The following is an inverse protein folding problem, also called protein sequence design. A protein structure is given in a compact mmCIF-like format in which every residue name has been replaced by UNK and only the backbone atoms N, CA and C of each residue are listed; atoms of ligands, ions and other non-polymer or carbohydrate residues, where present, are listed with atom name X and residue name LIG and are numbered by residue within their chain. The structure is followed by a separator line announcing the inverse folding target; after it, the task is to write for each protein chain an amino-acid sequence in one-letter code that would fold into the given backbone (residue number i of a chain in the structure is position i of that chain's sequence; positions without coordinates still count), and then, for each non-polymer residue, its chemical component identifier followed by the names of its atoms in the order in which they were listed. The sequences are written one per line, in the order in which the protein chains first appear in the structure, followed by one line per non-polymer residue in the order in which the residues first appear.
data_IF_406860641565
#
_entry.id   IF_406860641565
#
_cell.length_a   1.000
_cell.length_b   1.000
_cell.length_c   1.000
_cell.angle_alpha   90.00
_cell.angle_beta   90.00
_cell.angle_gamma   90.00
#
_symmetry.space_group_name_H-M   'P 1'
#
loop_
_entity.id
_entity.type
_entity.pdbx_description
1 polymer ?
#
# COMPACT_ATOMS: atom_id res chain seq x y z
N UNK A 1 14.80 -18.72 -46.22
CA UNK A 1 15.88 -19.02 -44.66
C UNK A 1 14.96 -19.27 -43.56
N UNK A 2 15.64 -19.53 -42.77
CA UNK A 2 14.69 -19.84 -41.28
C UNK A 2 15.45 -19.76 -40.42
N UNK A 3 16.30 -18.55 -40.42
CA UNK A 3 17.58 -18.42 -39.28
C UNK A 3 16.75 -17.15 -37.97
N UNK A 4 15.91 -16.57 -38.90
CA UNK A 4 15.45 -15.53 -37.88
C UNK A 4 14.01 -15.75 -38.03
N UNK A 5 12.88 -16.44 -36.81
CA UNK A 5 11.96 -16.79 -36.62
C UNK A 5 11.81 -15.86 -35.14
N UNK A 6 11.15 -14.69 -34.70
CA UNK A 6 10.89 -13.73 -33.73
C UNK A 6 9.69 -14.45 -33.44
N UNK A 7 9.18 -14.47 -32.04
CA UNK A 7 8.40 -14.43 -31.06
C UNK A 7 7.64 -12.51 -30.86
N UNK A 8 6.52 -12.36 -31.42
CA UNK A 8 6.77 -10.82 -30.94
C UNK A 8 5.36 -11.39 -29.80
N UNK A 9 5.72 -10.58 -29.03
CA UNK A 9 4.66 -10.76 -27.71
C UNK A 9 4.23 -8.35 -27.51
N UNK A 10 3.09 -8.80 -27.64
CA UNK A 10 2.28 -7.27 -26.74
C UNK A 10 2.32 -7.41 -25.83
N UNK A 11 2.56 -6.88 -25.03
CA UNK A 11 2.09 -6.41 -23.49
C UNK A 11 1.21 -5.44 -23.35
N UNK A 12 -0.07 -5.58 -22.81
CA UNK A 12 -1.32 -5.02 -23.40
C UNK A 12 -1.34 -3.61 -22.27
N UNK A 13 -0.53 -4.25 -20.58
CA UNK A 13 -0.67 -2.83 -19.73
C UNK A 13 0.54 -2.03 -20.30
N UNK A 14 1.68 -2.43 -20.83
CA UNK A 14 3.04 -1.48 -20.92
C UNK A 14 2.64 -1.11 -22.48
N UNK A 15 1.69 -1.39 -23.16
CA UNK A 15 1.62 -1.16 -25.00
C UNK A 15 2.74 -1.45 -25.33
N UNK A 16 3.46 -2.40 -24.69
CA UNK A 16 5.25 -2.34 -25.52
C UNK A 16 5.14 -3.90 -26.11
N UNK A 17 5.95 -3.97 -27.63
CA UNK A 17 5.84 -4.74 -28.31
C UNK A 17 7.30 -5.47 -28.02
N UNK A 18 7.31 -6.44 -27.73
CA UNK A 18 8.59 -6.86 -27.41
C UNK A 18 9.09 -8.41 -28.33
N UNK A 19 10.18 -8.52 -29.02
CA UNK A 19 10.53 -9.66 -30.00
C UNK A 19 11.71 -10.27 -29.27
N UNK A 20 11.30 -11.80 -29.46
CA UNK A 20 12.66 -12.79 -28.40
C UNK A 20 12.49 -13.97 -29.34
N UNK A 21 13.99 -13.93 -29.75
CA UNK A 21 14.17 -15.09 -30.55
C UNK A 21 13.64 -16.91 -30.17
N UNK A 22 13.13 -17.44 -31.25
CA UNK A 22 12.71 -19.03 -30.71
C UNK A 22 14.06 -19.40 -30.68
N UNK A 23 13.81 -20.57 -29.53
CA UNK A 23 15.19 -20.87 -29.50
C UNK A 23 15.31 -22.18 -30.30
N UNK A 24 16.86 -22.36 -30.37
CA UNK A 24 17.51 -23.34 -31.83
C UNK A 24 16.99 -24.82 -31.95
N UNK A 25 16.48 -25.08 -32.79
CA UNK A 25 16.10 -26.18 -32.90
C UNK A 25 13.94 -26.27 -32.86
N UNK A 26 13.68 -25.36 -32.72
CA UNK A 26 12.27 -25.07 -32.77
C UNK A 26 11.95 -24.11 -33.79
N UNK A 27 11.14 -25.10 -34.94
CA UNK A 27 10.64 -24.15 -36.12
C UNK A 27 8.90 -23.84 -35.97
N UNK A 28 8.90 -22.82 -35.98
CA UNK A 28 7.66 -22.43 -35.14
C UNK A 28 6.35 -22.44 -36.88
N UNK A 29 5.41 -23.26 -36.85
CA UNK A 29 4.45 -23.45 -38.23
C UNK A 29 4.00 -22.04 -38.36
N UNK A 30 3.44 -21.81 -39.49
CA UNK A 30 3.59 -20.13 -40.24
C UNK A 30 1.53 -19.99 -39.98
N UNK A 31 1.56 -21.61 -40.56
CA UNK A 31 -0.49 -21.32 -40.45
C UNK A 31 -0.61 -21.76 -38.81
N UNK A 32 -0.62 -21.20 -37.70
CA UNK A 32 -1.10 -21.73 -36.70
C UNK A 32 -1.79 -21.17 -35.95
N UNK A 33 -2.64 -21.73 -34.71
CA UNK A 33 -3.20 -20.65 -33.73
C UNK A 33 -2.21 -20.58 -32.78
N UNK A 34 -2.06 -19.45 -32.00
CA UNK A 34 -1.74 -19.82 -30.41
C UNK A 34 -2.79 -19.11 -29.29
N UNK A 35 -2.77 -20.55 -28.38
CA UNK A 35 -3.91 -20.14 -27.86
C UNK A 35 -3.23 -20.51 -26.62
N UNK A 36 -3.50 -19.29 -25.26
CA UNK A 36 -3.05 -18.75 -23.86
C UNK A 36 -3.28 -20.26 -23.25
N UNK A 37 -2.19 -20.96 -22.06
CA UNK A 37 -2.23 -21.68 -21.58
C UNK A 37 -1.98 -21.26 -20.00
N UNK A 38 -2.15 -21.73 -19.09
CA UNK A 38 -2.30 -20.94 -17.46
C UNK A 38 -0.93 -20.42 -17.52
N UNK A 39 0.41 -21.24 -17.58
CA UNK A 39 1.46 -20.78 -17.27
C UNK A 39 2.55 -20.30 -18.70
N UNK A 40 1.78 -19.75 -19.75
CA UNK A 40 2.33 -20.01 -20.79
C UNK A 40 1.30 -19.84 -22.27
N UNK A 41 1.66 -19.98 -23.22
CA UNK A 41 1.31 -20.29 -24.68
C UNK A 41 1.40 -21.86 -25.06
N UNK A 42 0.22 -21.95 -25.89
CA UNK A 42 0.21 -23.11 -27.03
C UNK A 42 0.07 -22.53 -28.32
N UNK A 43 1.24 -23.49 -29.38
CA UNK A 43 0.88 -22.92 -30.21
C UNK A 43 0.60 -24.54 -31.14
N UNK A 44 -0.44 -24.54 -31.79
CA UNK A 44 -1.33 -26.00 -31.99
C UNK A 44 -0.16 -26.32 -33.43
N UNK A 45 -0.40 -26.93 -34.14
CA UNK A 45 0.23 -28.22 -35.72
C UNK A 45 -0.34 -26.83 -36.29
N UNK A 46 0.23 -26.89 -37.29
CA UNK A 46 0.19 -25.51 -38.63
C UNK A 46 1.01 -26.21 -39.90
N UNK A 47 1.69 -25.23 -40.64
CA UNK A 47 2.25 -25.47 -41.67
C UNK A 47 4.24 -24.85 -41.41
N UNK A 48 5.09 -25.75 -41.77
CA UNK A 48 6.81 -24.95 -41.60
C UNK A 48 7.29 -25.14 -42.86
N UNK A 49 6.57 -25.67 -43.77
CA UNK A 49 6.87 -25.46 -45.24
C UNK A 49 5.76 -25.87 -46.26
N UNK A 50 5.23 -24.92 -47.04
CA UNK A 50 4.29 -24.77 -47.89
C UNK A 50 4.11 -26.13 -48.39
N UNK A 51 3.04 -26.99 -47.97
CA UNK A 51 2.48 -28.23 -48.11
C UNK A 51 3.04 -29.25 -47.16
N UNK A 52 3.75 -28.56 -46.27
CA UNK A 52 3.94 -29.45 -44.98
C UNK A 52 3.67 -29.21 -43.95
N UNK A 53 2.91 -29.94 -43.23
CA UNK A 53 2.40 -30.30 -41.88
C UNK A 53 2.80 -30.44 -40.97
N UNK A 54 3.09 -29.93 -39.37
CA UNK A 54 3.45 -30.77 -38.30
C UNK A 54 2.25 -31.05 -37.59
N UNK A 55 2.46 -32.10 -36.85
CA UNK A 55 1.73 -32.66 -36.39
C UNK A 55 1.85 -32.37 -34.55
N UNK A 56 3.28 -31.69 -34.19
CA UNK A 56 3.88 -31.34 -33.14
C UNK A 56 3.26 -30.09 -32.88
N UNK A 57 2.64 -30.10 -31.40
CA UNK A 57 1.90 -29.02 -30.50
C UNK A 57 3.22 -28.58 -29.36
N UNK A 58 3.06 -27.46 -29.70
CA UNK A 58 4.34 -26.91 -28.53
C UNK A 58 3.94 -26.43 -27.61
N UNK A 59 4.41 -26.41 -26.31
CA UNK A 59 4.04 -25.30 -25.05
C UNK A 59 5.28 -24.37 -24.97
N UNK A 60 5.15 -23.32 -24.31
CA UNK A 60 5.71 -22.53 -24.42
C UNK A 60 5.71 -22.10 -23.16
N UNK A 61 6.40 -21.96 -21.71
CA UNK A 61 6.13 -21.54 -20.82
C UNK A 61 6.92 -20.38 -20.52
N UNK A 62 6.20 -19.40 -19.81
CA UNK A 62 7.07 -18.12 -19.51
C UNK A 62 7.62 -18.40 -18.22
N UNK A 63 9.12 -18.67 -18.19
CA UNK A 63 9.89 -18.59 -16.85
C UNK A 63 10.36 -17.34 -16.01
N UNK A 64 9.79 -17.38 -15.34
CA UNK A 64 9.83 -15.71 -14.36
C UNK A 64 10.57 -16.65 -13.41
N UNK A 65 12.05 -15.90 -13.23
CA UNK A 65 12.67 -16.15 -12.16
C UNK A 65 12.31 -15.11 -10.87
N UNK A 66 11.60 -15.95 -10.11
CA UNK A 66 10.89 -15.13 -9.00
C UNK A 66 12.34 -16.09 -7.97
N UNK A 67 13.00 -14.61 -7.28
CA UNK A 67 14.00 -14.32 -5.90
C UNK A 67 13.27 -15.28 -4.91
N UNK A 68 13.98 -16.34 -4.76
CA UNK A 68 13.80 -16.99 -3.21
C UNK A 68 14.07 -16.04 -2.45
N UNK A 69 13.29 -16.23 -0.81
CA UNK A 69 14.02 -15.92 0.07
C UNK A 69 14.86 -15.89 0.73
N UNK A 70 15.86 -15.41 0.90
CA UNK A 70 17.70 -15.99 1.22
C UNK A 70 17.26 -15.58 3.23
N UNK A 71 18.47 -16.54 3.73
CA UNK A 71 18.01 -15.96 4.68
C UNK A 71 18.44 -14.55 5.53
N UNK A 72 19.37 -13.89 4.64
CA UNK A 72 18.81 -12.48 5.28
C UNK A 72 18.03 -11.70 5.12
N UNK A 73 17.10 -12.11 4.52
CA UNK A 73 15.43 -11.11 4.27
C UNK A 73 14.74 -12.40 5.27
N UNK A 74 14.84 -13.35 5.68
CA UNK A 74 14.41 -13.47 6.46
C UNK A 74 14.55 -13.21 7.99
N UNK A 75 16.19 -13.00 7.72
CA UNK A 75 16.69 -12.15 9.15
C UNK A 75 15.99 -10.75 9.29
N UNK A 76 15.92 -9.58 8.35
CA UNK A 76 15.24 -8.46 8.42
C UNK A 76 14.00 -9.07 8.62
N UNK A 77 13.44 -9.93 8.02
CA UNK A 77 11.87 -9.67 8.61
C UNK A 77 11.67 -10.36 9.98
N UNK A 78 12.29 -11.26 10.55
CA UNK A 78 12.41 -11.78 11.97
C UNK A 78 12.49 -10.33 12.84
N UNK A 79 13.60 -9.36 12.30
CA UNK A 79 14.14 -8.32 13.56
C UNK A 79 12.61 -7.46 13.44
N UNK A 80 12.35 -7.04 12.36
CA UNK A 80 11.29 -6.27 12.19
C UNK A 80 10.07 -6.79 13.31
N UNK A 81 9.52 -8.33 13.44
CA UNK A 81 8.61 -8.63 14.09
C UNK A 81 9.20 -8.15 15.43
N UNK A 82 10.52 -8.99 15.93
CA UNK A 82 11.20 -9.08 17.18
C UNK A 82 11.07 -7.65 17.62
N UNK A 83 11.34 -6.22 16.66
CA UNK A 83 11.30 -5.32 17.28
C UNK A 83 9.67 -4.68 18.17
N UNK A 84 8.60 -4.92 16.94
CA UNK A 84 7.54 -4.97 17.78
C UNK A 84 7.05 -5.97 18.80
N UNK A 85 7.27 -7.13 18.80
CA UNK A 85 7.49 -7.80 20.33
C UNK A 85 7.74 -7.13 21.53
N UNK A 86 8.78 -6.59 21.27
CA UNK A 86 9.65 -5.81 22.21
C UNK A 86 9.38 -4.36 22.83
N UNK A 87 8.45 -3.75 21.81
CA UNK A 87 7.71 -2.49 21.82
C UNK A 87 6.18 -3.14 22.63
N UNK A 88 5.48 -4.39 22.29
CA UNK A 88 4.56 -4.75 23.43
C UNK A 88 4.63 -5.02 24.14
N UNK A 89 5.85 -5.65 24.74
CA UNK A 89 6.73 -6.43 25.98
C UNK A 89 6.69 -4.75 26.99
N UNK A 90 7.88 -3.76 26.10
CA UNK A 90 7.91 -2.83 27.08
C UNK A 90 6.79 -2.14 28.06
N UNK A 91 5.61 -1.75 26.33
CA UNK A 91 4.48 -0.61 27.31
C UNK A 91 3.75 -1.39 27.89
N UNK A 92 3.90 -2.86 27.79
CA UNK A 92 2.87 -4.03 28.78
C UNK A 92 3.21 -3.27 30.37
N UNK A 93 4.56 -3.42 30.97
CA UNK A 93 4.55 -2.88 32.06
C UNK A 93 3.67 -1.66 32.47
N UNK A 94 3.22 -0.95 31.99
CA UNK A 94 2.48 0.53 32.09
C UNK A 94 1.18 0.50 32.23
N UNK A 95 0.57 -0.46 31.89
CA UNK A 95 -0.63 -0.80 31.94
C UNK A 95 -0.88 -0.97 32.93
N UNK A 96 -1.61 0.35 33.74
CA UNK A 96 -2.43 -0.37 35.21
C UNK A 96 -3.62 0.01 35.63
N UNK A 97 -4.28 0.39 34.79
CA UNK A 97 -5.63 1.04 34.11
C UNK A 97 -5.94 1.16 33.40
N UNK A 98 -7.56 0.88 33.19
CA UNK A 98 -8.40 1.20 31.73
C UNK A 98 -7.71 2.81 31.06
N UNK A 99 -7.70 3.63 31.73
CA UNK A 99 -6.83 5.11 31.22
C UNK A 99 -6.31 5.16 30.44
N UNK A 100 -5.20 4.36 31.62
CA UNK A 100 -3.49 3.78 30.70
C UNK A 100 -3.93 2.95 29.52
N UNK A 101 -4.76 2.16 29.49
CA UNK A 101 -4.66 1.30 28.06
C UNK A 101 -5.45 1.85 26.73
N UNK A 102 -6.44 2.70 27.39
CA UNK A 102 -6.98 3.03 25.90
C UNK A 102 -7.07 4.49 25.47
N UNK A 103 -6.12 5.39 26.34
CA UNK A 103 -5.73 6.99 26.24
C UNK A 103 -4.11 6.73 26.70
N UNK A 104 -3.26 6.33 27.07
CA UNK A 104 -2.30 5.92 27.27
C UNK A 104 -1.90 6.97 28.63
N UNK A 105 -2.82 7.06 29.84
CA UNK A 105 -2.28 8.50 30.54
C UNK A 105 -2.43 9.65 29.97
N UNK A 106 -2.11 9.98 28.92
CA UNK A 106 -1.31 11.17 28.00
C UNK A 106 -0.53 11.72 27.94
N UNK A 107 0.07 10.16 28.12
CA UNK A 107 1.78 10.31 28.07
C UNK A 107 2.12 10.45 26.35
N UNK A 108 1.68 10.14 25.60
CA UNK A 108 2.20 9.70 24.19
C UNK A 108 2.90 11.20 23.18
N UNK A 109 3.95 11.42 22.84
CA UNK A 109 4.27 12.13 22.42
C UNK A 109 3.72 12.92 21.05
N UNK A 110 3.62 13.88 21.33
CA UNK A 110 2.81 14.75 19.40
C UNK A 110 3.32 14.24 18.87
N UNK A 111 4.62 14.45 18.28
CA UNK A 111 5.28 13.41 16.96
C UNK A 111 5.10 11.86 16.47
N UNK A 112 4.86 10.86 17.83
CA UNK A 112 4.49 9.69 17.95
C UNK A 112 2.93 9.55 17.49
N UNK A 113 2.27 10.59 18.24
CA UNK A 113 1.03 10.08 17.78
C UNK A 113 0.31 11.09 16.53
N UNK A 114 1.40 11.93 15.82
CA UNK A 114 1.29 12.10 14.20
C UNK A 114 1.70 11.23 13.70
N UNK A 115 2.59 10.39 13.86
CA UNK A 115 3.32 9.07 13.17
C UNK A 115 2.25 8.16 13.27
N UNK A 116 1.53 8.14 14.62
CA UNK A 116 0.19 6.81 14.11
C UNK A 116 -0.77 7.00 13.79
N UNK A 117 -1.25 8.39 13.53
CA UNK A 117 -2.37 9.29 12.69
C UNK A 117 -2.24 8.63 11.17
N UNK A 118 -0.60 9.02 10.69
CA UNK A 118 -0.15 9.34 9.75
C UNK A 118 -0.31 7.60 9.29
N UNK A 119 0.09 6.59 9.86
CA UNK A 119 0.30 4.80 9.98
C UNK A 119 -1.26 4.40 9.67
N UNK A 120 -2.14 4.86 10.30
CA UNK A 120 -3.31 4.43 10.94
C UNK A 120 -4.38 4.68 9.33
N UNK A 121 -3.72 5.66 8.36
CA UNK A 121 -4.38 5.89 7.02
C UNK A 121 -3.69 5.85 6.26
N UNK A 122 -2.65 5.16 6.07
CA UNK A 122 -1.76 4.91 5.09
C UNK A 122 -1.34 3.09 5.26
N UNK A 123 -2.03 2.46 4.68
CA UNK A 123 -2.54 1.21 4.30
C UNK A 123 -1.63 0.51 3.27
N UNK A 124 -1.65 -0.80 3.25
CA UNK A 124 -0.86 -2.23 2.52
C UNK A 124 -1.73 -1.58 0.74
N UNK A 125 -2.87 -1.62 1.08
CA UNK A 125 -3.47 -1.02 -0.22
C UNK A 125 -3.11 0.24 -0.91
N UNK A 126 -2.81 1.16 -0.26
CA UNK A 126 -2.28 2.23 -0.64
C UNK A 126 -0.90 2.35 -0.96
N UNK A 127 -0.28 1.75 -0.44
CA UNK A 127 1.59 1.13 -0.53
C UNK A 127 1.53 0.38 -1.74
N UNK A 128 0.28 -0.23 -2.39
CA UNK A 128 0.39 -1.08 -3.77
C UNK A 128 -0.49 -0.25 -4.75
N UNK A 129 -2.01 0.45 -4.51
CA UNK A 129 -2.60 1.04 -5.51
C UNK A 129 -1.86 2.20 -5.83
N UNK A 130 -1.42 2.90 -5.20
CA UNK A 130 -0.98 4.12 -5.76
C UNK A 130 0.32 4.37 -6.74
N UNK A 131 1.14 3.47 -6.55
CA UNK A 131 2.14 3.28 -7.18
C UNK A 131 1.41 2.49 -9.04
N UNK A 132 0.57 1.83 -8.36
CA UNK A 132 -0.29 1.03 -9.73
C UNK A 132 -0.94 1.92 -10.46
N UNK A 133 -1.75 3.05 -9.90
CA UNK A 133 -1.96 3.77 -10.42
C UNK A 133 -1.22 5.01 -11.24
N UNK A 134 -0.23 5.56 -10.41
CA UNK A 134 0.83 6.49 -11.15
C UNK A 134 1.13 5.57 -12.59
N UNK A 135 1.91 4.24 -12.26
CA UNK A 135 2.13 3.47 -13.53
C UNK A 135 0.79 3.40 -14.66
N UNK A 136 -0.10 3.53 -14.62
CA UNK A 136 -1.33 3.08 -15.61
C UNK A 136 -1.86 4.35 -16.00
N UNK A 137 -1.80 5.42 -15.46
CA UNK A 137 -2.08 6.76 -15.35
C UNK A 137 -1.64 7.94 -15.15
N UNK A 138 -1.72 9.00 -14.81
CA UNK A 138 -1.08 9.88 -14.35
C UNK A 138 -1.25 10.36 -12.75
N UNK A 139 -0.83 11.91 -12.42
CA UNK A 139 -0.40 12.45 -11.10
C UNK A 139 -1.89 13.01 -10.76
N UNK A 140 -3.16 12.67 -11.41
CA UNK A 140 -4.46 13.63 -10.47
C UNK A 140 -4.49 13.00 -9.57
N UNK A 141 -4.41 11.81 -9.14
CA UNK A 141 -5.07 11.06 -8.30
C UNK A 141 -4.33 11.53 -6.73
N UNK A 142 -2.75 12.64 -7.16
CA UNK A 142 -2.49 12.99 -5.79
C UNK A 142 -3.10 14.05 -5.01
N UNK A 143 -4.11 15.03 -5.94
CA UNK A 143 -5.19 16.03 -5.26
C UNK A 143 -6.14 15.15 -4.08
N UNK A 144 -6.43 13.79 -4.21
CA UNK A 144 -7.14 13.30 -3.58
C UNK A 144 -6.67 13.26 -1.88
N UNK A 145 -5.15 12.57 -1.65
CA UNK A 145 -4.63 12.68 -0.58
C UNK A 145 -4.24 14.04 -0.29
N UNK A 146 -4.20 14.71 -0.59
CA UNK A 146 -3.85 16.49 -0.60
C UNK A 146 -5.14 17.15 -0.04
N UNK A 147 -6.01 16.59 -0.16
CA UNK A 147 -7.42 17.32 0.75
C UNK A 147 -7.20 17.26 2.03
N UNK A 148 -6.37 16.64 2.86
CA UNK A 148 -6.09 16.57 4.33
C UNK A 148 -5.44 18.00 4.70
N UNK A 149 -4.74 18.49 3.55
CA UNK A 149 -4.33 19.85 3.61
C UNK A 149 -5.30 20.80 4.34
N UNK A 150 -5.98 20.80 3.81
CA UNK A 150 -7.15 21.90 3.31
C UNK A 150 -8.38 21.49 4.42
N UNK A 151 -8.68 20.51 4.93
CA UNK A 151 -9.23 19.92 6.54
C UNK A 151 -8.68 20.22 7.73
N UNK A 152 -7.07 20.23 7.68
CA UNK A 152 -6.41 20.43 8.94
C UNK A 152 -7.06 21.65 10.00
N UNK A 153 -6.77 22.61 9.08
CA UNK A 153 -7.44 24.09 9.89
C UNK A 153 -9.17 23.76 11.16
N UNK A 154 -9.86 22.98 10.21
CA UNK A 154 -11.48 22.73 10.28
C UNK A 154 -11.01 21.48 11.78
N UNK A 155 -10.33 20.78 11.35
CA UNK A 155 -10.21 19.93 12.38
C UNK A 155 -9.30 20.23 13.50
N UNK A 156 -8.26 20.83 13.46
CA UNK A 156 -7.49 21.52 14.69
C UNK A 156 -8.34 22.54 15.53
N UNK A 157 -9.15 23.34 14.50
CA UNK A 157 -10.22 24.60 15.33
C UNK A 157 -11.17 24.26 16.11
N UNK A 158 -11.66 23.22 15.51
CA UNK A 158 -13.26 22.33 16.00
C UNK A 158 -12.98 21.44 16.39
N UNK A 159 -12.85 20.66 16.06
CA UNK A 159 -12.85 19.08 16.64
C UNK A 159 -11.58 18.60 17.75
N UNK A 160 -10.47 19.10 17.25
CA UNK A 160 -9.63 18.77 18.54
C UNK A 160 -9.95 19.45 19.91
N UNK A 161 -10.28 20.65 20.01
CA UNK A 161 -11.20 21.73 21.02
C UNK A 161 -12.26 21.02 21.51
N UNK A 162 -13.04 20.66 20.52
CA UNK A 162 -14.26 19.85 21.23
C UNK A 162 -14.45 18.88 22.13
N UNK A 163 -13.73 17.74 21.29
CA UNK A 163 -13.33 16.15 22.07
C UNK A 163 -12.30 16.18 23.26
N UNK A 164 -11.49 17.17 23.21
CA UNK A 164 -10.25 17.23 24.53
C UNK A 164 -11.52 18.20 25.73
N UNK A 165 -12.54 19.27 25.80
CA UNK A 165 -13.43 19.88 26.45
C UNK A 165 -14.31 18.94 27.02
N UNK A 166 -14.55 17.49 26.26
CA UNK A 166 -15.83 16.29 26.84
C UNK A 166 -15.06 15.53 27.78
N UNK A 167 -13.80 15.41 27.65
CA UNK A 167 -12.88 14.74 28.86
C UNK A 167 -13.80 12.94 28.35
N UNK A 168 -14.50 12.34 26.99
CA UNK A 168 -14.86 11.42 27.07
C UNK A 168 -13.58 10.25 26.20
N UNK A 169 -14.03 9.33 26.47
CA UNK A 169 -12.71 8.07 26.22
C UNK A 169 -13.12 7.71 24.42
N UNK A 170 -14.21 7.84 24.06
CA UNK A 170 -15.14 7.46 23.40
C UNK A 170 -15.70 8.61 22.38
N UNK A 171 -15.89 8.98 21.02
CA UNK A 171 -16.44 10.18 20.05
C UNK A 171 -18.07 9.30 20.38
N UNK A 172 -18.17 8.19 20.77
CA UNK A 172 -19.87 7.70 21.08
C UNK A 172 -20.48 8.54 22.60
N UNK A 173 -19.58 8.34 23.36
CA UNK A 173 -20.05 8.83 24.69
C UNK A 173 -20.77 10.25 24.71
N UNK A 174 -20.33 10.89 24.04
CA UNK A 174 -20.87 12.12 23.34
C UNK A 174 -22.27 12.28 22.71
N UNK A 175 -22.35 11.19 22.33
CA UNK A 175 -23.65 10.81 21.64
C UNK A 175 -24.90 10.08 22.50
N UNK A 176 -24.43 9.28 23.77
CA UNK A 176 -24.73 9.32 24.84
C UNK A 176 -25.42 10.73 25.24
N UNK A 177 -24.06 10.96 25.63
CA UNK A 177 -24.79 12.65 26.62
C UNK A 177 -25.12 13.89 25.85
N UNK A 178 -25.32 13.67 24.67
CA UNK A 178 -26.06 14.70 23.95
C UNK A 178 -27.75 13.97 23.42
N UNK A 179 -27.86 12.47 23.35
CA UNK A 179 -29.31 12.18 22.91
C UNK A 179 -29.97 11.18 23.83
N UNK A 180 -29.34 9.62 23.65
CA UNK A 180 -29.53 8.55 25.26
C UNK A 180 -28.46 6.93 24.64
N UNK A 181 -28.18 6.53 25.49
CA UNK A 181 -28.07 5.04 25.81
C UNK A 181 -27.86 4.67 24.35
N UNK A 182 -29.36 4.38 23.59
CA UNK A 182 -29.15 3.46 22.78
C UNK A 182 -28.76 4.10 21.51
N UNK A 183 -28.54 5.52 21.15
CA UNK A 183 -27.44 5.77 20.26
C UNK A 183 -26.18 5.47 19.84
N UNK A 184 -26.03 5.87 21.63
CA UNK A 184 -24.41 5.39 21.80
C UNK A 184 -24.07 3.69 20.93
N UNK A 185 -25.14 3.22 21.29
CA UNK A 185 -24.90 1.92 21.17
C UNK A 185 -25.46 0.94 19.65
N UNK A 186 -25.72 1.85 18.97
CA UNK A 186 -26.56 1.76 17.73
C UNK A 186 -25.41 2.02 16.71
N UNK A 187 -24.37 3.31 17.45
CA UNK A 187 -23.81 3.50 16.58
C UNK A 187 -22.30 3.18 16.79
N UNK A 188 -21.86 2.48 18.29
CA UNK A 188 -21.29 1.49 18.51
C UNK A 188 -20.78 0.26 17.59
N UNK A 189 -22.34 -0.15 17.51
CA UNK A 189 -22.35 -1.74 16.89
C UNK A 189 -22.08 -1.73 15.41
N UNK A 190 -22.51 -0.39 14.76
CA UNK A 190 -22.30 -0.06 13.47
C UNK A 190 -20.47 0.22 13.30
N UNK A 191 -20.12 0.73 13.82
CA UNK A 191 -18.50 1.00 13.96
C UNK A 191 -17.99 -0.71 14.01
N UNK A 192 -17.76 -0.86 15.30
CA UNK A 192 -17.30 -2.78 15.17
C UNK A 192 -18.04 -3.26 13.97
N UNK A 193 -18.74 -3.51 13.67
CA UNK A 193 -19.17 -3.92 12.25
C UNK A 193 -18.63 -3.48 11.18
N UNK A 194 -18.25 -2.24 10.99
CA UNK A 194 -17.12 -1.63 9.59
C UNK A 194 -15.99 -2.05 9.85
N UNK A 195 -15.23 -1.71 11.43
CA UNK A 195 -14.20 -2.16 11.32
C UNK A 195 -13.94 -3.85 11.24
N UNK A 196 -14.79 -4.77 11.58
CA UNK A 196 -14.47 -5.88 11.50
C UNK A 196 -14.56 -5.96 9.63
N UNK A 197 -15.44 -5.58 8.81
CA UNK A 197 -15.63 -5.68 7.53
C UNK A 197 -14.06 -4.88 6.57
N UNK A 198 -13.31 -3.60 7.48
CA UNK A 198 -12.65 -3.01 7.56
C UNK A 198 -10.85 -4.13 7.51
N UNK A 199 -11.10 -4.67 8.62
CA UNK A 199 -10.12 -5.68 8.79
C UNK A 199 -9.53 -6.87 8.46
N UNK A 200 -10.71 -7.83 7.63
CA UNK A 200 -10.37 -8.42 6.61
C UNK A 200 -10.54 -8.12 5.71
N UNK A 201 -10.10 -7.21 4.86
CA UNK A 201 -9.90 -6.68 3.19
C UNK A 201 -8.44 -6.48 3.65
N UNK A 202 -7.88 -5.62 4.78
CA UNK A 202 -6.62 -4.86 5.16
C UNK A 202 -6.01 -6.59 5.04
N UNK A 203 -6.28 -7.48 5.43
CA UNK A 203 -5.89 -8.81 5.93
C UNK A 203 -5.48 -9.38 4.63
N UNK A 204 -6.46 -9.78 4.12
CA UNK A 204 -6.45 -10.14 2.64
C UNK A 204 -5.92 -9.65 1.28
N UNK A 205 -5.81 -8.70 1.16
CA UNK A 205 -4.84 -7.99 -0.26
C UNK A 205 -3.89 -7.80 0.32
N UNK A 206 -3.06 -7.48 1.54
CA UNK A 206 -1.31 -7.61 1.58
C UNK A 206 -0.99 -9.01 1.63
N UNK A 207 -1.92 -10.47 1.94
CA UNK A 207 -1.30 -11.50 1.63
C UNK A 207 -1.72 -12.09 0.64
N UNK A 208 -2.12 -12.09 -0.42
CA UNK A 208 -2.27 -12.08 -1.96
C UNK A 208 -0.95 -11.71 -1.81
N UNK A 209 -0.32 -10.24 -2.05
CA UNK A 209 0.64 -10.07 -2.09
C UNK A 209 1.75 -10.32 -2.03
N UNK A 210 1.77 -10.66 -0.83
CA UNK A 210 2.85 -11.61 0.09
C UNK A 210 2.78 -13.10 -0.77
N UNK A 211 1.70 -14.17 -0.70
CA UNK A 211 1.88 -14.73 -1.48
C UNK A 211 2.62 -14.89 -3.23
N UNK A 212 2.23 -13.72 -3.57
CA UNK A 212 2.89 -13.79 -4.88
C UNK A 212 4.77 -13.17 -5.09
N UNK A 213 4.57 -12.86 -3.71
CA UNK A 213 6.46 -12.34 -3.62
C UNK A 213 7.24 -13.65 -3.26
N UNK A 214 6.20 -14.29 -2.06
CA UNK A 214 7.19 -15.07 -1.11
C UNK A 214 6.72 -16.68 -1.33
N UNK A 215 5.59 -16.94 -2.17
CA UNK A 215 5.13 -18.00 -2.10
C UNK A 215 4.93 -18.13 -1.25
N UNK A 216 4.60 -17.71 0.36
CA UNK A 216 3.58 -18.38 1.72
C UNK A 216 2.67 -17.84 1.14
N UNK A 217 2.30 -19.21 2.03
CA UNK A 217 0.35 -19.86 1.89
C UNK A 217 -0.62 -18.04 2.14
N UNK A 218 -1.15 -17.93 1.89
CA UNK A 218 -2.24 -16.86 2.40
C UNK A 218 -2.84 -16.67 3.63
N UNK A 219 -3.21 -17.80 4.15
CA UNK A 219 -4.01 -17.91 5.32
C UNK A 219 -2.68 -17.75 6.15
N UNK A 220 -1.75 -18.30 6.09
CA UNK A 220 -0.15 -18.00 6.79
C UNK A 220 0.33 -16.94 7.07
N UNK A 221 0.14 -15.87 5.71
CA UNK A 221 0.25 -14.84 5.85
C UNK A 221 -0.63 -14.02 6.72
N UNK A 222 -2.29 -14.58 6.72
CA UNK A 222 -3.14 -13.81 7.75
C UNK A 222 -3.40 -14.06 9.03
N UNK A 223 -2.60 -15.20 9.22
CA UNK A 223 -2.27 -15.75 10.85
C UNK A 223 -0.99 -14.83 11.44
N UNK A 224 -0.07 -14.77 10.72
CA UNK A 224 1.02 -14.13 11.56
C UNK A 224 0.79 -12.68 11.05
N UNK A 225 0.18 -12.05 10.12
CA UNK A 225 -0.62 -10.05 10.59
C UNK A 225 -1.43 -10.42 11.81
N UNK A 226 -2.57 -11.46 12.01
CA UNK A 226 -3.16 -11.06 12.82
C UNK A 226 -2.98 -11.21 14.25
N UNK A 227 -2.00 -12.37 14.32
CA UNK A 227 -1.67 -13.07 16.23
C UNK A 227 -0.67 -11.88 16.43
N UNK A 228 0.25 -11.32 15.77
CA UNK A 228 0.89 -10.61 16.12
C UNK A 228 0.77 -9.24 16.75
N UNK A 229 -0.57 -8.82 15.23
CA UNK A 229 -0.96 -7.42 16.00
C UNK A 229 -1.96 -7.31 17.31
N UNK A 230 -2.22 -8.44 17.38
CA UNK A 230 -3.49 -9.03 18.49
C UNK A 230 -2.31 -8.89 19.98
N UNK A 231 -1.24 -9.74 19.52
CA UNK A 231 -0.47 -9.88 20.78
C UNK A 231 0.32 -8.89 21.49
N UNK A 232 0.71 -7.54 20.41
CA UNK A 232 1.30 -6.72 20.96
C UNK A 232 0.21 -5.53 21.53
N UNK A 233 -0.58 -5.49 20.66
CA UNK A 233 -1.94 -4.69 21.18
C UNK A 233 -2.57 -4.69 22.21
N UNK A 234 -2.95 -6.22 22.83
CA UNK A 234 -2.96 -6.70 24.28
C UNK A 234 -2.17 -6.45 25.01
N UNK A 235 -1.29 -6.76 25.15
CA UNK A 235 -0.13 -6.38 26.09
C UNK A 235 -0.19 -5.09 26.30
N UNK A 236 0.41 -4.28 25.52
CA UNK A 236 0.67 -3.16 25.28
C UNK A 236 -0.16 -1.72 25.49
N UNK A 237 -1.94 -1.52 25.04
CA UNK A 237 -2.41 -1.03 24.61
C UNK A 237 -2.34 0.13 23.46
N UNK A 238 -2.75 1.19 23.56
CA UNK A 238 -2.70 2.33 23.01
C UNK A 238 -0.97 3.02 22.45
N UNK A 239 -0.60 2.92 23.75
CA UNK A 239 0.83 3.16 24.01
C UNK A 239 1.66 2.44 22.78
N UNK A 240 1.39 1.13 23.59
CA UNK A 240 2.28 0.21 22.38
C UNK A 240 1.92 0.45 20.66
N UNK A 241 0.58 0.64 20.66
CA UNK A 241 -0.12 0.71 19.38
C UNK A 241 0.61 1.91 18.33
N UNK A 242 0.96 3.41 19.42
CA UNK A 242 1.26 4.00 18.53
C UNK A 242 2.76 4.08 18.34
N UNK A 243 3.22 3.21 19.32
CA UNK A 243 4.79 3.55 19.32
C UNK A 243 4.96 2.27 18.12
N UNK A 244 4.48 1.24 18.09
CA UNK A 244 4.94 -0.11 16.89
C UNK A 244 4.25 0.65 15.39
N UNK A 245 3.19 1.87 15.14
CA UNK A 245 2.81 2.40 14.06
C UNK A 245 3.85 3.33 13.92
N UNK A 246 4.52 4.00 14.59
CA UNK A 246 5.63 4.60 14.06
C UNK A 246 6.78 4.30 13.89
N UNK A 247 7.15 2.80 14.42
CA UNK A 247 8.35 2.06 13.22
C UNK A 247 7.97 2.08 12.05
N UNK A 248 6.27 1.14 12.18
CA UNK A 248 6.25 0.73 11.08
C UNK A 248 5.57 2.08 9.48
N UNK A 249 5.64 2.77 10.32
CA UNK A 249 5.36 4.16 8.83
C UNK A 249 7.27 4.37 8.64
N UNK A 250 7.88 4.23 9.30
CA UNK A 250 9.89 4.30 8.89
C UNK A 250 9.99 3.65 8.47
N UNK A 251 9.79 2.00 8.69
CA UNK A 251 9.94 0.75 7.47
C UNK A 251 9.14 0.69 6.17
N UNK A 252 8.12 1.05 6.23
CA UNK A 252 7.21 1.48 5.14
C UNK A 252 8.07 2.57 4.29
N UNK A 253 7.76 4.04 4.76
CA UNK A 253 8.35 5.33 3.91
C UNK A 253 9.82 4.19 3.97
N UNK A 254 10.34 3.80 4.71
CA UNK A 254 12.10 3.43 4.36
C UNK A 254 12.54 2.24 2.88
N UNK A 255 11.35 1.11 3.22
CA UNK A 255 10.98 0.07 1.86
C UNK A 255 10.62 1.29 1.00
N UNK A 256 9.58 2.03 0.82
CA UNK A 256 9.70 2.87 -0.81
C UNK A 256 10.49 3.87 -0.93
N UNK A 257 10.84 4.32 -0.61
CA UNK A 257 12.54 4.95 -0.90
C UNK A 257 13.22 4.51 -1.48
N UNK A 258 13.49 3.21 -0.93
CA UNK A 258 14.52 2.06 -1.48
C UNK A 258 14.27 1.33 -2.76
N UNK A 259 12.76 0.96 -3.08
CA UNK A 259 12.35 0.69 -4.58
C UNK A 259 12.99 1.93 -5.36
N UNK A 260 12.40 2.99 -5.00
CA UNK A 260 12.42 4.14 -5.85
C UNK A 260 14.16 4.23 -5.92
N UNK A 261 14.86 4.07 -5.37
CA UNK A 261 16.46 4.37 -5.30
C UNK A 261 17.34 3.11 -6.40
N UNK A 262 16.67 2.05 -6.24
CA UNK A 262 17.08 0.61 -6.79
C UNK A 262 16.59 0.99 -8.55
N UNK A 263 15.45 1.55 -8.49
CA UNK A 263 14.88 1.73 -9.95
C UNK A 263 15.35 2.75 -10.31
N UNK A 264 15.77 3.72 -9.78
CA UNK A 264 16.57 4.69 -10.58
C UNK A 264 18.04 4.14 -10.91
N UNK A 265 18.18 3.10 -10.17
CA UNK A 265 20.12 2.75 -10.24
C UNK A 265 19.73 2.21 -11.64
N UNK A 266 19.07 1.12 -11.99
CA UNK A 266 18.96 0.40 -12.67
C UNK A 266 18.79 1.09 -13.64
N UNK A 267 17.94 2.00 -14.45
CA UNK A 267 17.85 2.74 -15.69
C UNK A 267 19.01 3.19 -16.03
N UNK A 268 19.47 3.46 -17.33
CA UNK A 268 20.60 3.82 -18.44
C UNK A 268 20.28 5.12 -18.26
N UNK A 269 19.33 5.40 -18.11
CA UNK A 269 19.19 7.35 -18.39
C UNK A 269 19.34 8.05 -17.40
N UNK A 270 19.70 9.24 -17.44
CA UNK A 270 19.92 10.39 -16.71
C UNK A 270 18.59 10.41 -15.50
N UNK A 271 18.06 10.74 -14.72
CA UNK A 271 17.46 11.28 -14.12
C UNK A 271 16.62 12.66 -14.56
N UNK A 272 17.07 13.63 -15.39
CA UNK A 272 16.55 14.18 -16.15
C UNK A 272 16.00 13.93 -17.85
N UNK A 273 16.39 13.23 -17.94
CA UNK A 273 15.91 12.30 -19.12
C UNK A 273 14.57 11.58 -19.05
N UNK A 274 14.67 10.81 -17.64
CA UNK A 274 13.65 10.20 -17.21
C UNK A 274 12.63 11.06 -17.09
N UNK A 275 12.27 12.20 -16.60
CA UNK A 275 11.55 12.77 -15.91
C UNK A 275 11.12 13.39 -17.39
N UNK A 276 11.71 14.16 -18.26
CA UNK A 276 11.09 14.68 -19.51
C UNK A 276 10.55 13.68 -19.81
N UNK A 277 10.90 12.53 -20.49
CA UNK A 277 10.02 11.29 -21.00
C UNK A 277 8.61 10.87 -20.63
N UNK A 278 8.80 11.36 -19.15
CA UNK A 278 7.56 10.92 -18.32
C UNK A 278 6.53 11.95 -18.28
N UNK A 279 6.94 13.62 -18.78
CA UNK A 279 6.64 14.67 -18.63
C UNK A 279 5.86 14.74 -20.22
N UNK A 280 6.68 14.57 -21.40
CA UNK A 280 5.70 14.04 -22.21
C UNK A 280 4.77 13.06 -22.38
N UNK A 281 5.14 12.01 -21.87
CA UNK A 281 3.98 10.83 -21.89
C UNK A 281 2.70 11.29 -21.06
N UNK A 282 2.90 12.40 -20.23
CA UNK A 282 1.56 13.10 -19.35
C UNK A 282 1.27 12.60 -17.76
N UNK A 283 2.40 11.71 -17.61
CA UNK A 283 2.75 10.92 -16.29
C UNK A 283 2.07 12.24 -15.19
N UNK A 284 2.88 13.50 -15.20
CA UNK A 284 2.98 14.46 -14.21
C UNK A 284 1.75 15.37 -14.41
N UNK A 285 0.65 14.96 -15.31
CA UNK A 285 -0.96 15.92 -15.14
C UNK A 285 -1.36 15.17 -14.05
N UNK A 286 -1.99 16.67 -13.49
CA UNK A 286 -2.72 16.65 -12.24
C UNK A 286 -4.32 16.58 -11.97
N UNK A 287 -4.70 16.38 -13.62
CA UNK A 287 -6.18 16.43 -14.64
C UNK A 287 -6.86 18.05 -14.89
N UNK A 288 -7.87 18.16 -15.08
CA UNK A 288 -8.82 19.08 -15.65
C UNK A 288 -8.58 19.66 -15.04
N UNK A 289 -8.60 21.39 -14.90
CA UNK A 289 -8.31 22.65 -14.34
C UNK A 289 -9.69 22.82 -14.36
N UNK A 290 -10.79 22.50 -15.39
CA UNK A 290 -11.91 23.40 -15.66
C UNK A 290 -12.95 22.88 -14.73
N UNK A 291 -14.15 24.04 -14.02
CA UNK A 291 -14.75 23.83 -13.16
C UNK A 291 -16.04 22.99 -13.32
N UNK A 292 -15.96 22.00 -13.60
CA UNK A 292 -16.85 21.31 -13.80
C UNK A 292 -16.93 19.82 -12.86
N UNK A 293 -18.59 19.91 -12.12
CA UNK A 293 -19.00 19.45 -11.45
C UNK A 293 -19.39 17.88 -11.57
N UNK A 294 -20.14 17.69 -12.42
CA UNK A 294 -19.84 16.57 -13.57
C UNK A 294 -19.15 15.50 -13.53
N UNK A 295 -17.57 15.93 -13.73
CA UNK A 295 -16.83 15.39 -14.51
C UNK A 295 -15.39 14.76 -13.20
N UNK A 296 -14.77 14.23 -12.60
CA UNK A 296 -13.91 14.00 -11.62
C UNK A 296 -12.28 15.63 -12.37
N UNK A 297 -12.70 16.41 -12.09
CA UNK A 297 -12.31 17.44 -11.74
C UNK A 297 -10.86 17.94 -10.75
N UNK A 298 -10.40 18.57 -10.73
CA UNK A 298 -9.46 19.28 -9.65
C UNK A 298 -10.40 19.70 -8.37
N UNK A 299 -11.18 20.54 -8.79
CA UNK A 299 -12.19 20.90 -8.21
C UNK A 299 -13.15 20.23 -7.45
N UNK A 300 -13.60 19.07 -8.26
CA UNK A 300 -14.83 17.81 -7.67
C UNK A 300 -13.70 16.91 -6.80
N UNK A 301 -12.43 17.07 -6.91
CA UNK A 301 -11.94 15.76 -6.32
C UNK A 301 -11.41 16.74 -5.10
N UNK A 302 -10.93 17.60 -4.99
CA UNK A 302 -10.43 18.54 -3.69
C UNK A 302 -12.17 18.57 -2.98
N UNK A 303 -13.21 19.45 -3.18
CA UNK A 303 -14.11 19.44 -2.88
C UNK A 303 -14.60 18.35 -1.90
N UNK A 304 -14.64 16.99 -2.43
CA UNK A 304 -14.80 15.81 -2.12
C UNK A 304 -13.69 15.52 -1.44
N UNK A 305 -12.98 15.52 -1.71
CA UNK A 305 -11.84 15.28 -0.47
C UNK A 305 -11.46 15.52 0.90
N UNK A 306 -11.34 16.84 0.69
CA UNK A 306 -12.19 17.75 2.01
C UNK A 306 -13.54 17.67 2.98
N UNK A 307 -14.63 16.87 2.33
CA UNK A 307 -15.36 16.53 3.14
C UNK A 307 -14.89 15.44 3.68
N UNK A 308 -14.52 14.39 2.76
CA UNK A 308 -13.70 12.78 3.42
C UNK A 308 -13.15 12.81 4.43
N UNK A 309 -12.17 14.08 4.14
CA UNK A 309 -11.53 13.94 5.10
C UNK A 309 -12.00 14.76 6.81
N UNK A 310 -12.75 15.86 6.39
CA UNK A 310 -13.36 16.05 8.16
C UNK A 310 -14.39 14.88 8.47
N UNK A 311 -14.95 14.10 7.91
CA UNK A 311 -15.75 13.04 7.96
C UNK A 311 -14.44 12.09 8.87
N UNK A 312 -13.07 11.66 8.05
CA UNK A 312 -12.46 10.80 8.78
C UNK A 312 -11.74 11.54 9.66
N UNK A 313 -11.34 12.66 9.91
CA UNK A 313 -10.17 13.49 10.89
C UNK A 313 -11.03 13.71 12.44
N UNK A 314 -12.42 13.93 11.92
CA UNK A 314 -12.95 14.67 12.97
C UNK A 314 -14.13 13.60 13.44
N UNK A 315 -14.45 12.51 12.89
CA UNK A 315 -15.59 11.46 13.60
C UNK A 315 -15.30 10.47 13.89
N UNK A 316 -14.21 9.58 12.58
CA UNK A 316 -13.46 8.17 13.11
C UNK A 316 -12.84 7.85 14.64
N UNK A 317 -13.54 7.15 15.22
CA UNK A 317 -13.27 7.10 16.94
C UNK A 317 -11.88 6.55 16.76
N UNK A 318 -11.09 5.56 15.65
CA UNK A 318 -9.45 5.35 15.22
C UNK A 318 -8.58 6.41 15.25
N UNK A 319 -9.62 7.39 14.91
CA UNK A 319 -8.22 8.83 14.78
C UNK A 319 -8.41 10.10 16.00
N UNK A 320 -9.86 10.11 16.25
CA UNK A 320 -10.39 10.91 17.46
C UNK A 320 -10.00 10.28 18.89
N UNK A 321 -9.36 8.78 19.25
CA UNK A 321 -8.98 8.26 20.23
C UNK A 321 -7.42 9.07 20.58
N UNK A 322 -6.59 9.10 18.98
CA UNK A 322 -5.41 9.54 19.67
C UNK A 322 -5.24 11.04 20.00
N UNK A 323 -6.05 11.93 19.47
CA UNK A 323 -6.06 12.98 20.24
C UNK A 323 -6.37 12.77 21.72
N UNK A 324 -7.01 12.15 22.46
CA UNK A 324 -7.20 12.27 23.66
C UNK A 324 -5.69 11.53 24.54
N UNK A 325 -4.73 10.67 23.56
CA UNK A 325 -3.83 9.98 24.29
C UNK A 325 -2.82 11.30 24.59
N UNK A 326 -2.38 12.28 24.00
CA UNK A 326 -1.55 13.36 24.08
C UNK A 326 -1.87 14.33 25.63
N UNK A 327 -1.00 14.54 26.39
CA UNK A 327 -0.99 15.51 27.37
C UNK A 327 -1.76 17.32 27.38
N UNK A 328 -1.96 17.62 26.31
CA UNK A 328 -2.33 18.94 26.36
C UNK A 328 -2.98 18.77 24.49
N UNK A 329 -4.16 20.12 24.80
CA UNK A 329 -4.62 19.76 23.25
C UNK A 329 -3.71 20.88 22.11
N UNK A 330 -3.23 21.50 22.81
CA UNK A 330 -1.66 22.07 21.97
C UNK A 330 -0.67 20.42 21.29
N UNK A 331 -0.52 20.08 21.85
CA UNK A 331 -0.05 18.47 21.59
C UNK A 331 -0.41 17.82 20.35
N UNK A 332 -2.03 17.37 20.70
CA UNK A 332 -2.88 17.01 20.08
C UNK A 332 -3.05 17.47 18.38
N UNK A 333 -3.17 19.35 18.68
CA UNK A 333 -3.05 19.94 17.40
C UNK A 333 -1.66 19.89 16.29
N UNK A 334 0.04 19.61 17.26
CA UNK A 334 1.11 19.35 16.36
C UNK A 334 0.56 17.84 16.22
N UNK A 335 0.64 16.84 16.47
CA UNK A 335 0.18 15.39 16.14
C UNK A 335 -0.64 15.53 14.98
N UNK A 336 -1.95 16.58 14.38
CA UNK A 336 -2.29 16.52 13.41
C UNK A 336 -1.83 17.13 12.00
N UNK A 337 -0.39 18.45 12.46
CA UNK A 337 -0.05 19.19 11.45
C UNK A 337 1.15 17.62 11.02
N UNK A 338 1.79 17.45 11.60
CA UNK A 338 2.76 16.34 11.15
C UNK A 338 2.18 15.11 9.95
N UNK A 339 0.69 14.69 11.08
CA UNK A 339 -0.12 14.16 9.73
C UNK A 339 0.23 14.42 8.80
N UNK A 340 -0.43 15.49 8.71
CA UNK A 340 -0.66 16.34 7.42
C UNK A 340 0.60 16.22 6.80
N UNK A 341 1.34 16.72 7.16
CA UNK A 341 3.47 17.24 6.62
C UNK A 341 4.24 16.06 6.38
N UNK A 342 3.30 15.02 6.64
CA UNK A 342 3.98 13.10 5.84
C UNK A 342 3.14 13.01 4.67
N UNK A 343 1.80 13.36 5.01
CA UNK A 343 0.96 12.99 4.17
C UNK A 343 1.21 13.49 2.48
N UNK A 344 1.74 14.64 2.27
CA UNK A 344 2.42 14.81 0.85
C UNK A 344 3.41 14.51 0.78
N UNK A 345 4.66 14.51 1.01
CA UNK A 345 5.81 13.75 0.59
C UNK A 345 5.70 12.13 0.66
N UNK A 346 5.24 11.96 1.30
CA UNK A 346 4.44 10.04 1.13
C UNK A 346 3.96 10.03 0.28
N UNK A 347 3.12 10.68 -0.41
CA UNK A 347 2.01 10.78 -1.09
C UNK A 347 2.53 10.82 -2.79
N UNK A 348 3.60 11.63 -2.70
CA UNK A 348 4.77 12.13 -4.00
C UNK A 348 5.99 10.72 -3.82
N UNK A 349 6.43 10.35 -2.89
CA UNK A 349 6.99 9.19 -3.55
C UNK A 349 6.58 7.79 -3.83
N UNK A 350 5.18 7.66 -3.57
CA UNK A 350 4.48 6.19 -4.20
C UNK A 350 4.10 7.01 -5.41
N UNK A 351 3.57 8.11 -5.39
CA UNK A 351 3.73 8.68 -7.17
C UNK A 351 5.31 8.30 -8.11
N UNK A 352 6.15 8.79 -7.43
CA UNK A 352 7.59 8.48 -8.21
C UNK A 352 8.02 7.24 -8.18
N UNK A 353 7.73 6.31 -7.08
CA UNK A 353 7.72 4.38 -7.10
C UNK A 353 7.09 4.33 -8.60
N UNK A 354 5.73 4.31 -8.60
CA UNK A 354 5.07 4.48 -9.81
C UNK A 354 5.69 4.42 -11.43
N UNK A 355 5.59 6.01 -11.23
CA UNK A 355 6.77 6.59 -12.48
C UNK A 355 7.88 6.31 -12.71
N UNK A 356 8.27 5.72 -11.79
CA UNK A 356 10.01 5.67 -11.82
C UNK A 356 9.67 3.89 -12.61
N UNK A 357 8.56 3.25 -12.50
CA UNK A 357 8.44 1.12 -12.76
C UNK A 357 8.19 1.61 -14.16
N UNK A 358 7.06 2.61 -14.48
CA UNK A 358 6.82 2.74 -15.62
C UNK A 358 8.06 3.25 -16.64
N UNK A 359 8.87 3.60 -16.17
CA UNK A 359 10.33 4.32 -17.13
C UNK A 359 10.95 2.96 -17.14
N UNK A 360 10.84 1.89 -15.81
CA UNK A 360 11.83 0.81 -16.08
C UNK A 360 10.93 0.01 -16.99
N UNK A 361 10.10 -0.47 -17.22
CA UNK A 361 9.17 -1.51 -18.23
C UNK A 361 8.85 -0.86 -19.14
N UNK A 362 9.17 0.86 -19.45
CA UNK A 362 9.26 0.96 -20.88
C UNK A 362 10.56 0.41 -21.80
N UNK A 363 11.75 0.59 -20.84
CA UNK A 363 12.89 0.15 -21.14
C UNK A 363 13.33 -0.84 -21.11
N UNK A 364 13.04 -2.03 -20.05
CA UNK A 364 13.20 -3.28 -20.09
C UNK A 364 11.73 -3.63 -20.36
N UNK A 365 11.01 -4.15 -21.53
CA UNK A 365 9.52 -4.63 -21.22
C UNK A 365 9.30 -6.23 -21.31
N UNK A 366 10.35 -6.62 -21.77
CA UNK A 366 10.73 -8.11 -21.43
C UNK A 366 11.05 -8.43 -20.13
N UNK A 367 11.18 -7.60 -19.15
CA UNK A 367 11.27 -8.60 -17.75
C UNK A 367 9.77 -8.00 -16.89
N UNK A 368 8.81 -7.35 -17.61
CA UNK A 368 7.58 -7.67 -17.04
C UNK A 368 7.27 -9.03 -17.81
N UNK A 369 6.72 -10.19 -16.86
CA UNK A 369 5.86 -11.15 -17.41
C UNK A 369 4.24 -10.61 -17.46
N UNK A 370 4.19 -11.89 -18.97
CA UNK A 370 2.62 -11.86 -19.93
C UNK A 370 1.47 -12.31 -18.76
N UNK A 371 2.02 -12.92 -17.55
CA UNK A 371 0.99 -13.31 -16.61
C UNK A 371 0.52 -12.22 -15.69
N UNK A 372 1.32 -11.01 -15.77
CA UNK A 372 0.70 -10.13 -14.96
C UNK A 372 -0.08 -8.79 -16.13
N UNK A 373 -1.75 -9.20 -15.25
CA UNK A 373 -2.73 -8.93 -16.29
C UNK A 373 -3.45 -7.50 -16.01
N UNK A 374 -2.73 -7.13 -14.28
CA UNK A 374 -3.10 -5.93 -13.77
C UNK A 374 -2.38 -4.95 -13.28
N UNK A 375 -2.04 -3.73 -13.68
CA UNK A 375 -1.46 -3.04 -12.66
C UNK A 375 -1.13 -2.81 -11.57
N UNK A 376 -2.08 -3.41 -10.96
CA UNK A 376 -1.92 -3.80 -9.39
C UNK A 376 -0.86 -4.33 -8.68
N UNK A 377 -0.21 -5.81 -9.50
CA UNK A 377 0.32 -6.83 -9.77
C UNK A 377 2.01 -6.27 -10.04
N UNK A 378 1.95 -4.85 -10.36
CA UNK A 378 3.23 -4.37 -11.10
C UNK A 378 4.32 -4.23 -9.97
N UNK A 379 4.07 -3.53 -8.63
CA UNK A 379 5.09 -3.44 -7.93
C UNK A 379 5.21 -4.60 -7.14
N UNK A 380 4.33 -5.45 -7.35
CA UNK A 380 4.50 -6.98 -6.42
C UNK A 380 5.75 -7.91 -7.36
N UNK A 381 5.03 -7.84 -8.50
CA UNK A 381 6.18 -8.40 -9.52
C UNK A 381 7.95 -7.82 -9.76
N UNK A 382 7.51 -6.46 -9.83
CA UNK A 382 9.21 -6.03 -9.64
C UNK A 382 10.02 -6.30 -8.07
N UNK A 383 9.17 -6.14 -7.17
CA UNK A 383 9.73 -6.74 -5.94
C UNK A 383 10.89 -8.10 -5.85
N UNK A 384 9.52 -8.92 -6.46
CA UNK A 384 10.13 -10.59 -6.73
C UNK A 384 11.18 -10.86 -7.53
N UNK A 385 10.91 -10.18 -9.15
CA UNK A 385 11.77 -10.36 -9.75
C UNK A 385 14.06 -9.36 -9.84
N UNK A 386 13.30 -8.25 -9.33
CA UNK A 386 14.14 -7.22 -9.69
C UNK A 386 15.15 -6.96 -8.29
N UNK A 387 14.74 -7.14 -7.07
CA UNK A 387 15.71 -6.90 -5.68
C UNK A 387 16.30 -7.39 -5.38
N UNK A 388 17.47 -7.19 -4.87
CA UNK A 388 18.21 -7.96 -4.02
C UNK A 388 18.15 -8.65 -2.95
N UNK A 389 18.77 -9.70 -2.69
CA UNK A 389 18.98 -10.38 -1.31
C UNK A 389 18.95 -9.07 -0.04
N UNK A 390 17.80 -9.30 0.98
CA UNK A 390 17.79 -8.48 2.07
C UNK A 390 17.32 -7.05 1.53
N UNK A 391 16.87 -6.62 0.67
CA UNK A 391 16.12 -5.04 0.05
C UNK A 391 14.87 -5.89 0.23
N UNK A 392 14.67 -7.30 -0.44
CA UNK A 392 13.47 -7.57 -0.19
C UNK A 392 12.63 -8.09 0.70
N UNK A 393 13.17 -8.82 2.15
CA UNK A 393 12.95 -9.17 3.47
C UNK A 393 12.42 -7.36 4.10
N UNK A 394 13.37 -6.53 3.11
CA UNK A 394 12.84 -5.10 3.77
C UNK A 394 11.21 -4.60 3.71
N UNK A 395 11.19 -4.84 1.94
CA UNK A 395 9.93 -4.63 1.48
C UNK A 395 8.58 -5.51 1.68
N UNK A 396 9.30 -6.43 2.07
CA UNK A 396 8.29 -7.87 2.81
C UNK A 396 8.03 -7.13 4.12
N UNK A 397 8.33 -6.82 5.37
CA UNK A 397 8.41 -5.79 6.28
C UNK A 397 7.94 -4.78 6.11
N UNK A 398 8.16 -3.88 5.05
CA UNK A 398 6.90 -2.95 4.80
C UNK A 398 5.52 -3.24 4.22
N UNK A 399 5.44 -4.10 3.61
CA UNK A 399 3.94 -5.07 3.47
C UNK A 399 3.34 -5.04 4.74
N UNK A 400 3.93 -5.90 5.55
CA UNK A 400 3.28 -6.76 7.14
C UNK A 400 2.97 -5.41 7.88
N UNK A 401 4.35 -4.26 7.99
CA UNK A 401 3.90 -2.96 8.91
C UNK A 401 2.54 -1.80 8.01
N UNK A 402 2.27 -2.11 6.76
CA UNK A 402 0.97 -1.37 6.24
C UNK A 402 -0.45 -2.11 6.82
N UNK A 403 -0.30 -3.38 6.56
CA UNK A 403 -1.01 -4.24 7.08
C UNK A 403 -1.40 -4.29 8.32
N UNK A 404 -0.42 -4.33 9.30
CA UNK A 404 -0.48 -4.45 11.13
C UNK A 404 -0.61 -3.22 11.39
N UNK A 405 -0.63 -1.89 10.98
CA UNK A 405 -1.24 -0.72 11.76
C UNK A 405 -2.17 -0.20 11.52
N UNK A 406 -2.60 -0.96 10.51
CA UNK A 406 -4.18 -0.47 10.13
C UNK A 406 -5.09 -1.50 11.20
N UNK A 407 -4.59 -2.56 11.35
CA UNK A 407 -5.20 -3.79 11.59
C UNK A 407 -5.21 -3.62 13.50
N UNK A 408 -4.30 -3.38 14.72
CA UNK A 408 -3.99 -2.93 15.69
C UNK A 408 -4.34 -1.72 15.98
N UNK A 409 -4.42 -0.69 15.20
CA UNK A 409 -5.49 0.48 15.04
C UNK A 409 -7.31 0.19 15.15
N UNK A 410 -7.74 -0.39 14.42
CA UNK A 410 -9.01 -1.27 13.80
C UNK A 410 -9.52 -2.12 15.53
N UNK A 411 -8.44 -2.45 15.96
CA UNK A 411 -8.74 -3.95 16.97
C UNK A 411 -8.42 -2.87 18.20
N UNK A 412 -7.82 -1.94 18.34
CA UNK A 412 -7.72 -1.18 19.66
C UNK A 412 -8.81 0.26 19.55
N UNK A 413 -9.01 0.54 18.69
CA UNK A 413 -10.26 1.64 18.75
C UNK A 413 -11.51 0.52 18.91
N UNK A 414 -11.60 -0.35 18.33
CA UNK A 414 -13.01 -1.24 18.45
C UNK A 414 -13.27 -2.11 19.81
N UNK A 415 -11.95 -2.19 21.07
CA UNK A 415 -11.77 -2.27 21.80
C UNK A 415 -12.17 -1.69 22.84
N UNK A 416 -12.06 -0.33 22.83
CA UNK A 416 -12.28 1.06 23.25
C UNK A 416 -13.73 1.21 23.08
#
# INVERSE_FOLDING_TARGET
NSDDQLLRLYHTITGTLTETPVPEGIVLPVTTNVLPDNDGIMVTSGEVRPGVRTPVLLRGTLESTIHRLTGLDIGVITLYFLSLALIGWYFSKNQKTSDDYFKGGGRIPWFIVGLSIFGTALSAITFMAIPAKAYATDWSYLLFNSGIVLAVPVIVLLFIPFYRRLNVTTAYEYLEARFNPLVRVLCSIAFILFQIGRMGVVLLLPSIALNVVTGFDIFLCITLMGVLSLAYTLMGGIEAVAWTEALQVVVLLGAAVTVLVIVCLQLPEDIGTIVASASEAGKFDFGSTAFDLRQPTMWTVLIATFFTNITTYGTDQTIVQRYLTTATEREARKGVYVNAALTIPATILFFLVGTALWAFYRHYPTELSMAVRDSDAILPWYISTQLPSGVLGLIIAGLFAAAMSTLSSSMNSAAT
#
